data_IF_439400247606
#
_entry.id   IF_439400247606
#
_cell.length_a   1.000
_cell.length_b   1.000
_cell.length_c   1.000
_cell.angle_alpha   90.00
_cell.angle_beta   90.00
_cell.angle_gamma   90.00
#
_symmetry.space_group_name_H-M   'P 1'
#
loop_
_entity.id
_entity.type
_entity.pdbx_description
1 polymer ?
#
# COMPACT_ATOMS: atom_id res chain seq x y z
N UNK A 1 -0.28 8.64 24.79
CA UNK A 1 0.61 7.51 25.59
C UNK A 1 0.41 6.34 24.66
N UNK A 2 1.21 5.55 24.09
CA UNK A 2 0.97 4.93 22.95
C UNK A 2 0.60 3.47 23.72
N UNK A 3 -0.69 2.61 24.14
CA UNK A 3 -1.15 1.86 24.71
C UNK A 3 -0.45 -0.02 24.85
N UNK A 4 0.14 -0.09 23.28
CA UNK A 4 1.16 -1.06 23.50
C UNK A 4 2.27 -0.86 22.09
N UNK A 5 3.23 -1.14 23.20
CA UNK A 5 4.57 -1.20 21.91
C UNK A 5 4.13 -2.03 20.93
N UNK A 6 5.16 -1.60 19.72
CA UNK A 6 5.13 -2.10 18.19
C UNK A 6 5.38 -4.01 18.62
N UNK A 7 6.33 -4.31 19.43
CA UNK A 7 6.98 -5.14 19.52
C UNK A 7 5.31 -6.27 20.04
N UNK A 8 4.86 -5.67 20.96
CA UNK A 8 3.74 -6.34 21.72
C UNK A 8 2.60 -6.88 20.45
N UNK A 9 2.50 -5.40 19.51
CA UNK A 9 1.20 -5.62 18.79
C UNK A 9 2.15 -6.79 17.39
N UNK A 10 3.28 -6.66 17.18
CA UNK A 10 3.75 -7.55 15.96
C UNK A 10 3.15 -9.12 16.91
N UNK A 11 4.04 -9.46 17.85
CA UNK A 11 3.54 -10.88 18.81
C UNK A 11 1.95 -10.98 18.44
N UNK A 12 1.65 -10.00 19.00
CA UNK A 12 -0.07 -10.47 18.51
C UNK A 12 -0.37 -11.09 17.79
N UNK A 13 0.10 -9.94 16.47
CA UNK A 13 -0.37 -10.44 15.37
C UNK A 13 0.10 -11.71 14.61
N UNK A 14 1.38 -12.21 15.15
CA UNK A 14 1.95 -13.44 14.58
C UNK A 14 1.10 -14.63 15.43
N UNK A 15 0.83 -14.67 16.28
CA UNK A 15 -0.22 -15.63 16.97
C UNK A 15 -1.48 -15.45 16.58
N UNK A 16 -2.23 -14.21 15.72
CA UNK A 16 -3.25 -14.40 15.46
C UNK A 16 -3.12 -14.90 14.26
N UNK A 17 -2.36 -14.81 13.39
CA UNK A 17 -1.67 -15.34 12.24
C UNK A 17 -1.65 -17.31 12.22
N UNK A 18 -1.37 -17.56 13.48
CA UNK A 18 -1.33 -19.07 13.83
C UNK A 18 -2.91 -19.33 13.99
N UNK A 19 -3.56 -18.71 14.49
CA UNK A 19 -5.01 -18.99 15.23
C UNK A 19 -6.23 -18.73 13.97
N UNK A 20 -5.43 -18.26 12.78
CA UNK A 20 -6.39 -17.70 11.27
C UNK A 20 -5.70 -19.03 10.41
N UNK A 21 -4.78 -19.41 10.81
CA UNK A 21 -3.92 -20.89 9.78
C UNK A 21 -5.27 -22.14 10.67
N UNK A 22 -5.04 -22.16 12.17
CA UNK A 22 -6.17 -22.97 12.58
C UNK A 22 -7.56 -22.97 12.51
N UNK A 23 -8.09 -21.73 12.26
CA UNK A 23 -9.23 -22.25 12.46
C UNK A 23 -9.82 -21.48 11.07
N UNK A 24 -9.28 -21.27 10.05
CA UNK A 24 -9.55 -20.47 8.39
C UNK A 24 -10.88 -19.75 8.38
N UNK A 25 -10.36 -18.40 8.71
CA UNK A 25 -11.78 -17.31 8.86
C UNK A 25 -12.41 -17.40 7.60
N UNK A 26 -13.20 -17.30 7.40
CA UNK A 26 -13.70 -16.77 5.78
C UNK A 26 -13.57 -14.95 5.73
N UNK A 27 -12.82 -14.26 4.24
CA UNK A 27 -12.92 -13.19 4.31
C UNK A 27 -12.52 -12.00 5.16
N UNK A 28 -11.89 -12.09 6.50
CA UNK A 28 -11.33 -12.09 7.48
C UNK A 28 -9.74 -11.65 7.16
N UNK A 29 -9.87 -10.10 7.29
CA UNK A 29 -8.20 -9.18 7.17
C UNK A 29 -7.73 -8.83 8.84
N UNK A 30 -6.52 -9.15 8.78
CA UNK A 30 -5.94 -8.22 10.27
C UNK A 30 -4.41 -7.94 9.93
N UNK A 31 -4.87 -6.44 10.96
CA UNK A 31 -3.86 -5.61 10.43
C UNK A 31 -3.65 -4.80 11.88
N UNK A 32 -2.32 -4.23 11.52
CA UNK A 32 -1.87 -3.66 12.92
C UNK A 32 -1.92 -1.68 12.41
N UNK A 33 -3.67 -1.29 12.78
CA UNK A 33 -3.65 -0.08 12.72
C UNK A 33 -2.78 1.12 13.87
N UNK A 34 -1.89 1.82 13.02
CA UNK A 34 -1.16 2.67 13.51
C UNK A 34 -1.65 4.20 14.01
N UNK A 35 -3.03 4.44 13.71
CA UNK A 35 -3.73 5.45 14.28
C UNK A 35 -4.10 4.99 16.04
N UNK A 36 -4.61 4.35 16.01
CA UNK A 36 -4.88 3.61 17.22
C UNK A 36 -4.25 2.59 17.83
N UNK A 37 -3.73 2.43 17.26
CA UNK A 37 -2.36 1.83 18.06
C UNK A 37 -2.89 -0.01 18.57
N UNK A 38 -3.78 -0.30 17.28
CA UNK A 38 -4.47 -1.61 17.88
C UNK A 38 -4.00 -2.35 16.28
N UNK A 39 -4.30 -4.09 17.00
CA UNK A 39 -4.54 -5.05 15.97
C UNK A 39 -6.50 -4.71 15.62
N UNK A 40 -6.97 -4.35 14.40
CA UNK A 40 -7.93 -4.58 13.73
C UNK A 40 -7.82 -6.11 12.97
N UNK A 41 -8.93 -6.57 13.44
CA UNK A 41 -9.73 -7.50 12.62
C UNK A 41 -10.74 -7.22 12.04
N UNK A 42 -10.91 -7.11 10.75
CA UNK A 42 -12.08 -6.71 9.66
C UNK A 42 -12.28 -7.73 9.07
N UNK A 43 -14.23 -8.11 9.36
CA UNK A 43 -14.95 -9.60 8.53
C UNK A 43 -16.16 -9.04 8.57
N UNK A 44 -16.54 -9.72 7.25
CA UNK A 44 -17.87 -9.46 7.31
C UNK A 44 -19.10 -10.06 8.26
N UNK A 45 -20.12 -9.11 8.06
CA UNK A 45 -20.92 -9.37 9.18
C UNK A 45 -21.90 -10.53 8.65
N UNK A 46 -21.76 -11.04 7.60
CA UNK A 46 -22.78 -12.31 7.25
C UNK A 46 -21.91 -13.48 7.74
N UNK A 47 -20.52 -13.35 7.77
CA UNK A 47 -19.47 -14.38 8.19
C UNK A 47 -19.41 -14.68 9.57
N UNK A 48 -19.49 -13.61 9.93
CA UNK A 48 -19.62 -13.97 11.65
C UNK A 48 -19.59 -14.19 12.44
N UNK A 49 -20.82 -15.49 12.13
CA UNK A 49 -21.10 -16.42 12.60
C UNK A 49 -19.99 -17.89 12.11
N UNK A 50 -19.86 -17.63 11.05
CA UNK A 50 -18.83 -18.71 10.63
C UNK A 50 -17.06 -18.80 11.15
N UNK A 51 -16.78 -17.09 11.43
CA UNK A 51 -15.80 -16.75 12.30
C UNK A 51 -15.77 -16.83 13.39
N UNK A 52 -16.85 -17.24 14.27
CA UNK A 52 -17.14 -17.11 15.95
C UNK A 52 -15.95 -17.60 16.56
N UNK A 53 -15.51 -18.91 15.89
CA UNK A 53 -14.33 -19.76 16.66
C UNK A 53 -12.91 -18.89 16.50
N UNK A 54 -13.17 -18.56 15.48
CA UNK A 54 -11.81 -17.72 15.26
C UNK A 54 -11.29 -15.99 16.14
N UNK A 55 -12.61 -15.75 15.89
CA UNK A 55 -13.13 -14.28 16.83
C UNK A 55 -13.35 -14.46 18.52
N UNK A 56 -13.45 -15.80 19.27
CA UNK A 56 -13.34 -15.96 20.25
C UNK A 56 -11.58 -16.21 20.61
N UNK A 57 -11.06 -17.06 19.47
CA UNK A 57 -9.38 -17.13 20.32
C UNK A 57 -8.88 -15.62 20.22
N UNK A 58 -9.43 -15.29 18.95
CA UNK A 58 -8.63 -13.66 18.67
C UNK A 58 -8.85 -12.74 20.38
N UNK A 59 -9.48 -12.97 21.09
CA UNK A 59 -10.20 -12.11 21.90
C UNK A 59 -9.18 -11.91 23.33
N UNK A 60 -7.74 -12.97 23.38
CA UNK A 60 -6.97 -12.49 24.09
C UNK A 60 -6.16 -11.63 24.01
N UNK A 61 -5.90 -11.27 23.21
CA UNK A 61 -4.87 -9.86 22.18
C UNK A 61 -5.58 -8.88 22.12
N UNK A 62 -6.88 -8.45 22.73
CA UNK A 62 -7.98 -7.31 22.59
C UNK A 62 -7.76 -6.37 21.04
N UNK A 63 -8.44 -7.42 20.31
CA UNK A 63 -8.06 -7.03 18.96
C UNK A 63 -9.78 -5.47 18.66
N UNK A 64 -9.58 -4.68 17.78
CA UNK A 64 -10.95 -4.22 17.47
C UNK A 64 -11.37 -4.78 16.57
N UNK A 65 -12.99 -5.29 16.58
CA UNK A 65 -13.56 -5.89 15.13
C UNK A 65 -14.14 -4.64 14.59
N UNK A 66 -13.87 -5.05 13.30
CA UNK A 66 -14.69 -4.02 12.10
C UNK A 66 -15.26 -5.07 11.78
N UNK A 67 -16.70 -4.60 11.30
CA UNK A 67 -17.83 -5.38 10.68
C UNK A 67 -18.16 -4.88 9.49
N UNK A 68 -18.38 -4.93 8.18
CA UNK A 68 -19.13 -4.68 7.31
C UNK A 68 -19.79 -5.44 6.09
N UNK A 69 -21.09 -4.69 5.59
CA UNK A 69 -21.94 -6.19 4.85
C UNK A 69 -21.44 -6.05 3.76
N UNK A 70 -21.62 -7.40 3.53
CA UNK A 70 -20.48 -8.11 2.14
C UNK A 70 -22.06 -8.78 1.26
N UNK A 71 -21.50 -7.54 0.26
CA UNK A 71 -22.74 -8.37 -0.69
C UNK A 71 -22.21 -9.61 -1.67
N UNK A 72 -22.47 -10.75 -1.29
CA UNK A 72 -22.57 -12.09 -1.61
C UNK A 72 -22.88 -11.99 -3.34
N UNK A 73 -21.78 -12.05 -4.01
CA UNK A 73 -22.12 -11.96 -5.85
C UNK A 73 -23.65 -13.07 -5.55
N UNK A 74 -24.66 -13.03 -6.26
CA UNK A 74 -25.35 -13.96 -6.46
C UNK A 74 -25.23 -14.53 -7.84
N UNK A 75 -24.62 -13.98 -8.46
CA UNK A 75 -24.40 -14.01 -10.39
C UNK A 75 -22.98 -14.75 -10.38
N UNK A 76 -23.26 -15.89 -11.26
CA UNK A 76 -22.77 -16.95 -12.07
C UNK A 76 -21.76 -16.42 -13.51
N UNK A 77 -21.81 -15.08 -13.16
CA UNK A 77 -21.05 -14.25 -14.14
C UNK A 77 -19.32 -14.33 -14.36
N UNK A 78 -19.34 -15.03 -14.98
CA UNK A 78 -17.70 -15.07 -15.69
C UNK A 78 -17.21 -14.02 -15.73
N UNK A 79 -16.81 -13.38 -14.91
CA UNK A 79 -16.44 -11.50 -15.68
C UNK A 79 -14.96 -11.98 -15.94
N UNK A 80 -14.62 -11.91 -17.73
CA UNK A 80 -13.74 -12.07 -18.13
C UNK A 80 -12.53 -10.94 -17.20
N UNK A 81 -11.42 -11.27 -16.43
CA UNK A 81 -10.44 -10.28 -16.24
C UNK A 81 -9.99 -9.41 -17.06
N UNK A 82 -10.25 -9.39 -18.61
CA UNK A 82 -9.69 -8.71 -19.60
C UNK A 82 -9.88 -7.02 -19.91
N UNK A 83 -10.64 -6.25 -19.40
CA UNK A 83 -11.23 -4.79 -19.51
C UNK A 83 -10.53 -4.09 -19.17
N UNK A 84 -8.93 -4.02 -18.49
CA UNK A 84 -8.51 -2.63 -18.42
C UNK A 84 -8.05 -2.48 -19.81
N UNK A 85 -8.43 -2.50 -20.88
CA UNK A 85 -7.79 -1.73 -22.02
C UNK A 85 -7.26 -0.24 -21.57
N UNK A 86 -6.16 -0.21 -21.12
CA UNK A 86 -5.24 0.92 -21.46
C UNK A 86 -5.28 1.70 -22.54
N UNK A 87 -6.27 2.64 -22.65
CA UNK A 87 -6.21 3.43 -24.06
C UNK A 87 -4.62 3.70 -24.61
N UNK A 88 -4.50 3.36 -25.70
CA UNK A 88 -3.08 4.26 -26.76
C UNK A 88 -3.68 5.52 -26.85
N UNK A 89 -2.97 6.72 -25.91
CA UNK A 89 -2.56 7.49 -26.34
C UNK A 89 -1.47 7.56 -27.29
N UNK A 90 -1.37 8.14 -28.42
CA UNK A 90 -0.51 7.83 -29.37
C UNK A 90 0.62 9.59 -29.21
N UNK A 91 0.60 10.11 -28.05
CA UNK A 91 1.89 11.19 -27.68
C UNK A 91 2.68 10.58 -26.70
N UNK A 92 3.90 10.34 -26.98
CA UNK A 92 5.20 9.78 -26.07
C UNK A 92 4.85 11.07 -24.95
N UNK A 93 4.44 10.79 -24.09
CA UNK A 93 4.41 11.01 -22.47
C UNK A 93 4.82 10.43 -22.16
N UNK A 94 6.04 10.36 -21.30
CA UNK A 94 7.18 9.45 -20.56
C UNK A 94 6.03 9.47 -19.42
N UNK A 95 5.50 8.32 -19.13
CA UNK A 95 4.65 7.82 -18.50
C UNK A 95 5.62 7.55 -17.02
N UNK A 96 5.43 8.17 -15.59
CA UNK A 96 5.89 7.29 -14.71
C UNK A 96 4.91 6.80 -14.07
N UNK A 97 5.24 5.20 -14.20
CA UNK A 97 3.86 4.20 -13.52
C UNK A 97 4.27 4.29 -11.99
N UNK A 98 3.40 3.80 -11.54
CA UNK A 98 3.32 3.66 -10.06
C UNK A 98 4.29 2.14 -9.92
N UNK A 99 5.32 2.23 -9.24
CA UNK A 99 5.92 0.95 -8.89
C UNK A 99 7.54 1.20 -9.79
N UNK A 100 7.80 2.11 -10.78
CA UNK A 100 8.48 2.10 -11.76
C UNK A 100 10.15 2.56 -10.80
N UNK A 101 11.32 2.35 -11.52
CA UNK A 101 12.37 2.49 -10.81
C UNK A 101 12.59 4.15 -10.63
N UNK A 102 13.16 4.65 -9.92
CA UNK A 102 13.68 5.64 -9.23
C UNK A 102 15.08 5.81 -9.01
N UNK A 103 16.06 6.42 -9.84
CA UNK A 103 17.62 6.17 -9.81
C UNK A 103 17.86 7.63 -8.50
N UNK A 104 18.52 7.39 -7.33
CA UNK A 104 19.08 8.58 -6.73
C UNK A 104 20.16 8.71 -6.72
N UNK A 105 20.60 9.31 -7.21
CA UNK A 105 22.09 10.12 -7.63
C UNK A 105 22.62 11.38 -6.76
N UNK A 106 23.72 11.18 -6.41
CA UNK A 106 24.57 12.39 -5.64
C UNK A 106 26.31 12.28 -6.15
N UNK A 107 26.77 13.36 -6.18
CA UNK A 107 28.29 13.42 -6.34
C UNK A 107 28.62 12.45 -5.45
N UNK A 108 29.76 11.62 -6.10
CA UNK A 108 30.97 11.04 -5.72
C UNK A 108 30.36 9.66 -4.92
N UNK A 109 28.99 9.08 -5.38
CA UNK A 109 28.24 7.91 -4.65
C UNK A 109 27.38 7.58 -5.54
N UNK A 110 27.77 5.94 -5.26
CA UNK A 110 26.67 4.60 -5.97
C UNK A 110 25.42 5.43 -6.10
N UNK A 111 24.72 5.36 -7.25
CA UNK A 111 23.26 5.46 -7.17
C UNK A 111 22.36 4.77 -6.68
N UNK A 112 22.18 4.86 -5.59
CA UNK A 112 20.80 4.53 -5.08
C UNK A 112 19.22 4.07 -5.63
N UNK A 113 18.47 2.74 -5.57
CA UNK A 113 17.06 2.38 -6.47
C UNK A 113 16.34 2.56 -5.42
N UNK A 114 15.15 3.29 -6.05
CA UNK A 114 13.77 3.33 -5.39
C UNK A 114 12.65 2.84 -5.86
N UNK A 115 11.77 3.34 -6.04
CA UNK A 115 10.52 2.90 -6.66
C UNK A 115 9.44 3.84 -6.60
N UNK A 116 9.25 4.78 -7.77
CA UNK A 116 8.20 5.57 -7.93
C UNK A 116 6.54 5.15 -7.15
N UNK A 117 6.24 5.85 -6.06
CA UNK A 117 4.76 5.56 -5.68
C UNK A 117 3.71 6.08 -6.35
N UNK A 118 2.95 7.28 -6.49
CA UNK A 118 1.73 7.86 -7.00
C UNK A 118 2.05 9.18 -7.20
N UNK A 119 1.18 9.86 -7.92
CA UNK A 119 1.38 11.27 -8.38
C UNK A 119 0.55 11.87 -7.53
N UNK A 120 0.87 13.03 -7.20
CA UNK A 120 0.08 14.40 -6.48
C UNK A 120 0.37 15.54 -6.65
N UNK A 121 -0.46 16.16 -7.24
CA UNK A 121 -0.77 17.90 -6.82
C UNK A 121 -0.91 18.57 -6.03
N UNK A 122 -0.17 19.62 -5.50
CA UNK A 122 -0.05 20.64 -4.56
C UNK A 122 -1.67 20.95 -5.42
N UNK A 123 -2.68 21.59 -4.40
CA UNK A 123 -3.82 22.38 -4.11
C UNK A 123 -3.55 23.64 -4.18
N UNK A 124 -2.52 24.38 -3.80
CA UNK A 124 -2.10 25.95 -3.63
C UNK A 124 -1.07 26.40 -4.59
N UNK A 125 -0.13 25.54 -5.67
CA UNK A 125 0.71 25.69 -7.05
C UNK A 125 0.58 24.51 -7.68
N UNK A 126 0.35 25.19 -9.09
CA UNK A 126 0.21 23.78 -9.83
C UNK A 126 1.79 23.04 -9.96
N UNK A 127 2.45 22.60 -8.93
CA UNK A 127 3.84 21.86 -8.75
C UNK A 127 3.07 20.34 -9.21
N UNK A 128 3.32 19.58 -9.33
CA UNK A 128 3.11 17.89 -9.35
C UNK A 128 4.41 17.25 -8.83
N UNK A 129 4.08 16.09 -7.62
CA UNK A 129 4.85 15.51 -7.16
C UNK A 129 4.96 14.16 -7.45
N UNK A 130 5.90 13.60 -7.28
CA UNK A 130 6.10 12.03 -7.13
C UNK A 130 6.37 12.03 -5.59
N UNK A 131 5.40 10.84 -4.77
CA UNK A 131 5.71 10.42 -3.84
C UNK A 131 6.42 8.97 -3.66
N UNK A 132 7.11 9.00 -3.11
CA UNK A 132 8.21 7.29 -2.62
C UNK A 132 8.51 7.40 -1.40
N UNK A 133 9.15 6.44 -1.19
CA UNK A 133 8.96 5.89 0.79
C UNK A 133 9.96 6.91 0.46
N UNK A 134 10.02 7.38 1.96
CA UNK A 134 11.29 8.24 2.78
C UNK A 134 12.36 7.73 2.89
N UNK A 135 12.85 6.61 3.05
CA UNK A 135 14.12 5.89 3.35
C UNK A 135 14.69 6.22 2.09
N UNK A 136 14.19 6.47 0.87
CA UNK A 136 14.67 6.76 -0.74
C UNK A 136 15.31 8.32 -0.44
N UNK A 137 15.48 9.03 0.70
CA UNK A 137 16.24 10.54 1.23
C UNK A 137 17.38 10.24 1.07
N UNK A 138 18.20 11.07 0.23
CA UNK A 138 19.27 11.46 0.09
C UNK A 138 19.58 12.78 0.01
N UNK A 139 20.65 13.41 1.28
CA UNK A 139 20.63 14.91 1.32
C UNK A 139 21.28 15.15 0.08
N UNK A 140 21.21 16.32 -0.77
CA UNK A 140 21.62 17.00 -2.16
C UNK A 140 21.15 15.63 -3.30
N UNK A 141 20.60 15.24 -3.04
CA UNK A 141 20.53 14.13 -4.31
C UNK A 141 19.23 14.32 -5.43
N UNK A 142 19.46 13.76 -6.64
CA UNK A 142 18.48 14.04 -7.97
C UNK A 142 18.32 13.17 -8.07
N UNK A 143 17.04 12.90 -8.69
CA UNK A 143 16.04 11.74 -8.67
C UNK A 143 15.49 11.58 -10.50
N UNK A 144 15.46 11.06 -10.65
CA UNK A 144 15.67 10.21 -11.96
C UNK A 144 15.23 8.78 -12.40
N UNK A 145 14.51 8.87 -13.15
CA UNK A 145 13.13 8.19 -13.73
C UNK A 145 13.75 6.93 -13.75
N UNK A 146 13.98 5.86 -14.04
CA UNK A 146 14.33 4.12 -14.66
C UNK A 146 13.38 3.37 -14.62
N UNK A 147 12.56 3.41 -16.04
CA UNK A 147 11.64 2.65 -16.22
C UNK A 147 12.34 1.13 -16.42
N UNK A 148 10.90 0.27 -15.74
CA UNK A 148 11.43 -1.32 -15.37
C UNK A 148 11.85 -1.79 -16.65
N UNK A 149 11.67 -1.31 -17.85
CA UNK A 149 12.20 -2.05 -19.07
C UNK A 149 13.28 -1.31 -19.63
N UNK A 150 13.84 -0.36 -18.66
CA UNK A 150 15.29 0.00 -19.44
C UNK A 150 16.35 -0.72 -19.42
N UNK A 151 16.87 -0.87 -20.79
CA UNK A 151 18.25 -1.85 -20.68
C UNK A 151 19.44 -1.11 -20.59
N UNK A 152 19.24 0.06 -20.73
CA UNK A 152 20.16 0.93 -20.57
C UNK A 152 20.28 2.18 -19.14
N UNK A 153 20.73 2.26 -17.96
CA UNK A 153 21.11 3.11 -17.43
C UNK A 153 21.33 4.96 -17.35
N UNK A 154 21.73 4.81 -19.14
CA UNK A 154 21.54 5.90 -19.58
C UNK A 154 20.26 7.25 -20.34
N UNK A 155 19.53 6.35 -20.18
CA UNK A 155 17.80 6.45 -20.39
C UNK A 155 17.32 6.88 -19.14
N UNK A 156 17.66 7.60 -18.70
CA UNK A 156 17.51 8.41 -17.40
C UNK A 156 16.84 10.00 -17.48
N UNK A 157 15.33 9.86 -17.21
CA UNK A 157 14.69 11.13 -17.20
C UNK A 157 15.18 12.00 -15.46
N UNK A 158 15.21 13.60 -15.66
CA UNK A 158 15.58 13.81 -14.41
C UNK A 158 13.55 14.47 -14.04
N UNK A 159 13.80 13.37 -12.48
CA UNK A 159 12.45 13.93 -12.42
C UNK A 159 12.10 15.03 -11.40
N UNK A 160 13.39 15.09 -10.51
CA UNK A 160 13.31 16.36 -9.67
C UNK A 160 14.46 16.04 -8.41
N UNK A 161 14.07 16.93 -6.92
CA UNK A 161 14.66 16.64 -5.74
C UNK A 161 13.60 16.46 -4.93
N UNK A 162 14.02 15.58 -4.18
CA UNK A 162 12.79 15.39 -3.17
C UNK A 162 12.84 16.72 -1.81
N UNK A 163 11.42 17.24 -2.01
CA UNK A 163 10.71 18.40 -1.52
C UNK A 163 11.03 18.24 0.50
N UNK A 164 10.11 16.98 0.70
CA UNK A 164 9.74 16.43 1.92
C UNK A 164 10.11 15.21 1.79
N UNK A 165 10.02 14.57 3.53
CA UNK A 165 10.78 13.03 3.52
C UNK A 165 10.28 12.80 4.70
N UNK A 166 9.82 11.75 5.61
CA UNK A 166 9.82 11.14 6.81
C UNK A 166 10.34 9.56 6.72
N UNK A 167 11.21 9.53 7.74
CA UNK A 167 11.48 8.04 8.07
C UNK A 167 10.66 7.53 9.33
N UNK A 168 10.51 6.45 8.71
CA UNK A 168 9.24 5.52 9.56
C UNK A 168 9.94 4.40 9.64
N UNK A 169 10.05 3.76 10.68
CA UNK A 169 10.97 2.65 11.29
C UNK A 169 11.10 1.32 9.77
N UNK A 170 9.36 1.15 9.34
CA UNK A 170 9.37 0.59 8.22
C UNK A 170 8.77 1.01 7.31
N UNK A 171 9.32 1.56 6.17
CA UNK A 171 9.18 2.70 4.81
C UNK A 171 9.36 2.03 3.75
N UNK A 172 7.83 2.31 3.25
CA UNK A 172 7.82 1.18 1.42
C UNK A 172 6.58 2.10 1.01
N UNK A 173 6.87 2.58 -0.39
CA UNK A 173 6.35 3.45 -1.12
C UNK A 173 5.08 2.63 -2.03
N UNK A 174 5.11 1.44 -1.86
CA UNK A 174 4.23 0.89 -2.70
C UNK A 174 2.10 1.27 -2.35
N UNK A 175 1.36 1.92 -3.42
CA UNK A 175 0.37 2.17 -3.16
C UNK A 175 -0.44 0.95 -3.23
N UNK A 176 -1.55 0.66 -1.98
CA UNK A 176 -2.86 -0.25 -1.82
C UNK A 176 -3.71 -0.01 -2.37
N UNK A 177 -4.48 -0.64 -3.36
CA UNK A 177 -6.24 -0.11 -3.96
C UNK A 177 -6.97 -1.27 -3.17
N UNK A 178 -7.72 -0.69 -2.86
CA UNK A 178 -9.33 -2.02 -3.41
C UNK A 178 -9.87 -1.07 -4.43
N UNK A 179 -10.42 -2.48 -5.32
CA UNK A 179 -11.78 -2.87 -6.20
C UNK A 179 -13.37 -2.55 -5.23
N UNK A 180 -13.92 -1.36 -6.04
CA UNK A 180 -15.60 -1.82 -5.61
C UNK A 180 -15.48 -3.25 -6.35
N UNK A 181 -16.60 -3.79 -5.20
CA UNK A 181 -16.62 -4.97 -5.42
C UNK A 181 -17.97 -5.15 -6.40
N UNK A 182 -18.43 -4.37 -6.74
CA UNK A 182 -19.81 -4.18 -7.51
C UNK A 182 -19.53 -4.14 -9.37
N UNK A 183 -18.42 -3.96 -9.45
CA UNK A 183 -18.31 -2.97 -11.20
C UNK A 183 -16.94 -3.42 -11.13
N UNK A 184 -16.06 -3.81 -10.01
CA UNK A 184 -14.35 -4.48 -10.35
C UNK A 184 -13.94 -3.49 -11.55
N UNK A 185 -14.73 -2.15 -12.07
CA UNK A 185 -13.82 -1.25 -12.70
C UNK A 185 -13.39 0.25 -12.55
N UNK A 186 -13.70 0.25 -11.35
CA UNK A 186 -13.54 1.32 -9.98
C UNK A 186 -12.11 0.52 -9.07
N UNK A 187 -10.98 1.39 -9.16
CA UNK A 187 -10.06 0.93 -8.06
C UNK A 187 -10.38 2.31 -7.11
N UNK A 188 -9.83 2.13 -6.13
CA UNK A 188 -9.53 3.66 -4.96
C UNK A 188 -7.79 3.07 -4.46
N UNK A 189 -7.06 3.98 -4.25
CA UNK A 189 -5.90 3.71 -2.89
C UNK A 189 -6.08 4.01 -1.94
N UNK A 190 -6.25 2.91 -1.06
CA UNK A 190 -6.62 3.11 0.19
C UNK A 190 -5.39 3.15 0.75
N UNK A 191 -4.22 3.43 0.27
CA UNK A 191 -2.83 3.83 1.37
C UNK A 191 -1.42 3.22 0.52
N UNK A 192 -0.44 3.68 1.05
CA UNK A 192 0.64 3.45 1.09
C UNK A 192 1.08 2.26 1.64
N UNK A 193 1.63 0.83 1.32
CA UNK A 193 2.27 0.18 2.02
C UNK A 193 3.92 0.82 2.47
N UNK A 194 3.66 0.42 3.82
CA UNK A 194 4.79 1.20 4.31
C UNK A 194 6.02 -0.70 4.65
N UNK A 195 5.36 -1.27 4.64
CA UNK A 195 6.71 -2.44 3.86
C UNK A 195 5.74 -4.08 4.57
N UNK A 196 6.61 -4.85 4.46
CA UNK A 196 5.77 -6.27 5.19
C UNK A 196 6.77 -7.23 5.70
N UNK A 197 6.72 -8.16 6.23
CA UNK A 197 7.53 -9.24 6.42
C UNK A 197 6.87 -10.68 6.23
N UNK A 198 8.05 -11.28 5.92
CA UNK A 198 7.99 -12.64 5.54
C UNK A 198 7.30 -12.72 4.00
N UNK A 199 8.57 -13.34 2.82
CA UNK A 199 8.00 -13.86 1.64
C UNK A 199 8.17 -15.91 2.32
N UNK A 200 7.47 -16.33 1.80
CA UNK A 200 7.70 -17.99 2.32
C UNK A 200 8.27 -18.34 1.16
N UNK A 201 9.47 -19.06 1.22
CA UNK A 201 10.56 -19.51 0.52
C UNK A 201 10.19 -19.70 -1.23
N UNK A 202 8.48 -19.83 -1.39
CA UNK A 202 8.06 -19.66 -2.66
C UNK A 202 7.70 -18.52 -3.23
N UNK A 203 7.53 -17.77 -2.67
CA UNK A 203 7.36 -16.04 -3.11
C UNK A 203 5.29 -15.92 -3.29
N UNK A 204 5.02 -16.52 -2.59
CA UNK A 204 3.34 -16.38 -1.85
C UNK A 204 3.12 -15.04 -1.48
N UNK A 205 2.27 -14.00 -1.77
CA UNK A 205 1.98 -12.89 -1.22
C UNK A 205 0.69 -13.14 -0.16
N UNK A 206 0.10 -14.19 -0.68
CA UNK A 206 -1.56 -14.20 0.16
C UNK A 206 -1.04 -14.75 2.22
N UNK A 207 0.55 -14.67 2.16
CA UNK A 207 1.22 -15.13 3.68
C UNK A 207 1.82 -13.65 3.64
N UNK A 208 1.92 -12.84 3.43
CA UNK A 208 2.55 -11.35 3.46
C UNK A 208 2.17 -10.26 4.15
N UNK A 209 3.00 -10.47 5.71
CA UNK A 209 1.80 -9.00 6.78
C UNK A 209 2.31 -8.19 5.97
N UNK A 210 1.46 -7.16 5.46
CA UNK A 210 1.95 -5.67 4.88
C UNK A 210 1.10 -4.54 5.79
N UNK A 211 1.98 -3.45 6.19
CA UNK A 211 1.50 -2.62 6.71
C UNK A 211 1.37 -1.40 5.81
N UNK A 212 0.24 -0.89 6.36
CA UNK A 212 -0.46 0.32 5.11
C UNK A 212 -0.60 1.43 5.82
N UNK A 213 -0.36 2.78 5.39
CA UNK A 213 -0.47 3.99 6.02
C UNK A 213 -1.56 4.09 4.93
N UNK A 214 -2.64 4.63 6.04
CA UNK A 214 -3.85 4.99 4.89
C UNK A 214 -3.95 6.14 4.20
N UNK A 215 -4.71 6.42 3.23
CA UNK A 215 -4.55 7.51 1.95
C UNK A 215 -4.92 8.88 2.99
N UNK A 216 -5.89 8.50 3.55
CA UNK A 216 -6.51 9.70 4.30
C UNK A 216 -5.94 10.10 5.79
N UNK A 217 -4.86 9.20 6.49
CA UNK A 217 -3.91 9.84 7.00
C UNK A 217 -2.94 11.25 6.29
N UNK A 218 -2.44 10.54 5.35
CA UNK A 218 -1.43 11.22 4.34
C UNK A 218 -2.08 12.44 4.34
N UNK A 219 -3.32 12.76 3.91
CA UNK A 219 -4.18 14.23 3.36
C UNK A 219 -4.24 14.96 4.41
N UNK A 220 -4.65 14.42 5.62
CA UNK A 220 -4.73 15.17 6.86
C UNK A 220 -3.32 15.84 6.98
N UNK A 221 -2.35 15.01 7.13
CA UNK A 221 -1.34 15.33 7.47
C UNK A 221 -0.79 16.39 6.46
N UNK A 222 -1.15 16.26 5.41
CA UNK A 222 -0.33 17.19 3.79
C UNK A 222 -1.72 17.89 3.52
N UNK A 223 -2.37 18.98 4.17
CA UNK A 223 -3.76 19.64 3.46
C UNK A 223 -3.64 20.48 2.33
N UNK A 224 -2.55 20.31 1.81
CA UNK A 224 -1.82 20.90 0.38
C UNK A 224 -1.68 19.59 -0.40
N UNK A 225 -2.06 19.11 -0.65
CA UNK A 225 -1.58 17.66 -1.59
C UNK A 225 -3.10 16.87 -1.93
N UNK A 226 -3.42 16.71 -3.13
CA UNK A 226 -4.23 15.64 -3.60
C UNK A 226 -3.56 14.63 -4.59
N UNK A 227 -4.21 13.69 -4.74
CA UNK A 227 -3.99 12.51 -5.14
C UNK A 227 -4.85 13.32 -6.84
N UNK A 228 -4.04 12.52 -7.75
CA UNK A 228 -4.31 12.57 -9.10
C UNK A 228 -4.64 11.41 -9.63
N UNK A 229 -5.61 11.32 -10.05
CA UNK A 229 -6.43 9.79 -11.20
C UNK A 229 -7.10 10.38 -12.54
N UNK A 230 -5.65 9.46 -13.24
CA UNK A 230 -5.82 9.38 -14.31
C UNK A 230 -6.78 8.84 -15.56
N UNK A 231 -7.68 9.10 -15.85
CA UNK A 231 -9.31 8.86 -16.64
C UNK A 231 -8.80 8.71 -18.28
#
# INVERSE_FOLDING_TARGET
MALNSTAVLNSGLDDMLELAQHYRPVECLIYIDVKINNIIIATCDEDRNDNAAFLNAAKIYYPIYMYYNCIRETNNNTISQNNMKLESRNDIVNYILAGDGLSVERFNITPNKCSAGFWAKSLFNPINYIVTAGHCHREGASYYLLPWNSTHENDKYYVGKMFDYRLSPIDSGGPVFSYNHQDRMHTSINGILLGGFDYDINGDINNAIIQVTPIDFIFDNYPGIEMVTVT
#
